data_IF_315067522394
#
_entry.id   IF_315067522394
#
_cell.length_a   1.000
_cell.length_b   1.000
_cell.length_c   1.000
_cell.angle_alpha   90.00
_cell.angle_beta   90.00
_cell.angle_gamma   90.00
#
_symmetry.space_group_name_H-M   'P 1'
#
loop_
_entity.id
_entity.type
_entity.pdbx_description
1 polymer ?
#
# COMPACT_ATOMS: atom_id res chain seq x y z
N UNK A 1 -12.64 34.56 -7.32
CA UNK A 1 -14.18 33.98 -6.65
C UNK A 1 -13.52 33.07 -5.39
N UNK A 2 -14.03 32.36 -4.27
CA UNK A 2 -13.46 31.37 -3.51
C UNK A 2 -14.74 30.24 -3.81
N UNK A 3 -14.00 29.19 -4.51
CA UNK A 3 -15.31 28.38 -4.89
C UNK A 3 -14.81 27.08 -3.19
N UNK A 4 -15.45 27.60 -2.01
CA UNK A 4 -15.88 26.65 -1.68
C UNK A 4 -16.78 25.62 -1.97
N UNK A 5 -16.02 24.41 -2.25
CA UNK A 5 -16.51 23.05 -2.66
C UNK A 5 -16.77 22.67 -1.08
N UNK A 6 -18.58 22.38 -0.97
CA UNK A 6 -19.13 22.17 0.07
C UNK A 6 -19.29 20.48 -0.28
N UNK A 7 -18.24 20.29 0.42
CA UNK A 7 -18.37 18.55 0.36
C UNK A 7 -19.82 18.10 0.87
N UNK A 8 -20.14 17.20 0.06
CA UNK A 8 -21.47 16.44 0.49
C UNK A 8 -21.59 15.98 2.20
N UNK A 9 -22.60 16.56 2.85
CA UNK A 9 -22.81 15.99 4.20
C UNK A 9 -22.90 14.48 4.17
N UNK A 10 -23.11 13.97 3.47
CA UNK A 10 -22.43 12.60 3.29
C UNK A 10 -21.30 11.74 3.47
N UNK A 11 -20.67 12.49 2.53
CA UNK A 11 -19.13 12.89 2.12
C UNK A 11 -18.25 12.79 3.60
N UNK A 12 -18.82 13.94 4.08
CA UNK A 12 -18.05 13.86 5.65
C UNK A 12 -18.23 12.68 6.93
N UNK A 13 -18.57 12.23 6.85
CA UNK A 13 -19.44 10.78 7.54
C UNK A 13 -19.10 9.69 7.21
N UNK A 14 -18.27 9.50 5.58
CA UNK A 14 -17.85 8.29 5.56
C UNK A 14 -17.04 7.30 5.99
N UNK A 15 -16.82 6.41 6.33
CA UNK A 15 -15.70 5.35 6.84
C UNK A 15 -15.04 4.45 6.19
N UNK A 16 -14.14 4.84 6.39
CA UNK A 16 -12.79 3.73 5.76
C UNK A 16 -11.83 2.62 6.35
N UNK A 17 -12.20 1.57 6.52
CA UNK A 17 -11.84 0.14 7.01
C UNK A 17 -10.38 -0.19 6.16
N UNK A 18 -9.40 -0.56 7.12
CA UNK A 18 -8.24 -0.88 6.31
C UNK A 18 -7.15 -1.26 7.78
N UNK A 19 -6.71 -2.46 7.30
CA UNK A 19 -5.42 -3.07 7.90
C UNK A 19 -5.30 -4.34 7.78
N UNK A 20 -4.73 -5.51 8.51
CA UNK A 20 -4.32 -6.77 7.94
C UNK A 20 -5.62 -7.87 8.60
N UNK A 21 -5.86 -7.73 7.28
CA UNK A 21 -7.81 -8.37 7.31
C UNK A 21 -7.43 -9.46 6.29
N UNK A 22 -7.09 -10.09 5.87
CA UNK A 22 -7.40 -11.34 4.84
C UNK A 22 -9.16 -11.96 5.40
N UNK A 23 -9.64 -11.92 4.55
CA UNK A 23 -11.56 -12.19 4.53
C UNK A 23 -12.18 -13.62 4.78
N UNK A 24 -10.74 -14.28 4.81
CA UNK A 24 -10.89 -16.32 5.02
C UNK A 24 -10.33 -15.96 6.52
N UNK A 25 -9.49 -15.61 7.41
CA UNK A 25 -8.95 -15.42 7.83
C UNK A 25 -10.37 -14.90 9.16
N UNK A 26 -10.72 -13.75 8.92
CA UNK A 26 -11.80 -13.27 9.33
C UNK A 26 -12.40 -14.01 9.68
N UNK A 27 -13.59 -14.52 8.67
CA UNK A 27 -14.41 -15.30 8.67
C UNK A 27 -14.64 -16.37 9.62
N UNK A 28 -13.05 -17.22 9.67
CA UNK A 28 -12.93 -17.96 10.65
C UNK A 28 -12.42 -17.96 12.11
N UNK A 29 -12.79 -16.40 12.24
CA UNK A 29 -13.03 -15.92 13.62
C UNK A 29 -11.32 -15.54 14.05
N UNK A 30 -10.61 -15.74 13.62
CA UNK A 30 -9.15 -15.06 13.87
C UNK A 30 -8.66 -13.49 14.67
N UNK A 31 -7.73 -13.98 15.29
CA UNK A 31 -7.87 -12.53 15.65
C UNK A 31 -7.35 -11.49 14.72
N UNK A 32 -8.23 -10.30 14.66
CA UNK A 32 -7.77 -9.55 13.39
C UNK A 32 -7.89 -7.74 14.25
N UNK A 33 -7.04 -7.35 13.73
CA UNK A 33 -7.35 -5.61 14.09
C UNK A 33 -6.93 -4.44 12.80
N UNK A 34 -7.72 -4.00 12.77
CA UNK A 34 -7.96 -3.05 11.94
C UNK A 34 -8.15 -1.46 12.15
N UNK A 35 -7.91 -0.53 11.02
CA UNK A 35 -8.14 0.81 11.56
C UNK A 35 -9.48 1.08 10.79
N UNK A 36 -9.93 2.02 11.27
CA UNK A 36 -11.55 2.89 10.95
C UNK A 36 -11.37 4.14 10.78
N UNK A 37 -11.06 4.78 10.10
CA UNK A 37 -10.79 6.43 9.32
C UNK A 37 -12.09 7.05 8.88
N UNK A 38 -12.25 7.89 9.28
CA UNK A 38 -13.08 9.39 9.54
C UNK A 38 -13.22 10.28 9.50
N UNK A 39 -13.28 11.22 8.63
CA UNK A 39 -13.37 12.79 9.11
C UNK A 39 -13.88 13.71 10.40
N UNK A 40 -14.93 12.98 10.03
CA UNK A 40 -16.26 12.81 11.46
C UNK A 40 -15.58 11.39 12.62
N UNK A 41 -15.06 11.93 13.49
CA UNK A 41 -14.86 11.44 14.81
C UNK A 41 -15.51 10.34 15.32
N UNK A 42 -16.69 11.37 15.61
CA UNK A 42 -18.11 10.16 15.72
C UNK A 42 -18.59 9.66 15.60
N UNK A 43 -18.58 9.55 14.01
CA UNK A 43 -19.04 8.52 12.79
C UNK A 43 -18.18 6.87 13.15
N UNK A 44 -16.53 7.33 12.77
CA UNK A 44 -15.62 6.51 13.45
C UNK A 44 -15.63 6.09 14.68
N UNK A 45 -16.04 6.21 15.61
CA UNK A 45 -16.28 5.73 17.06
C UNK A 45 -17.43 5.09 17.09
N UNK A 46 -18.56 5.62 16.18
CA UNK A 46 -19.60 4.61 16.18
C UNK A 46 -20.09 2.76 15.68
N UNK A 47 -18.56 3.54 14.31
CA UNK A 47 -18.54 2.26 13.69
C UNK A 47 -17.49 1.15 14.31
N UNK A 48 -16.46 1.60 14.99
CA UNK A 48 -15.31 1.22 15.97
C UNK A 48 -16.20 0.02 16.73
N UNK A 49 -17.38 0.94 17.55
CA UNK A 49 -18.10 -0.42 18.81
C UNK A 49 -19.01 -1.01 17.64
N UNK A 50 -19.61 -0.69 16.69
CA UNK A 50 -20.34 -1.91 15.86
C UNK A 50 -19.40 -2.96 15.15
N UNK A 51 -18.74 -2.85 14.98
CA UNK A 51 -17.80 -3.79 14.21
C UNK A 51 -16.62 -4.36 15.50
N UNK A 52 -16.67 -4.08 16.24
CA UNK A 52 -15.63 -4.57 17.41
C UNK A 52 -16.14 -5.81 17.76
N UNK A 53 -15.56 -7.06 18.10
CA UNK A 53 -15.76 -7.55 19.03
C UNK A 53 -14.29 -8.37 19.79
N UNK A 54 -14.57 -10.08 20.24
CA UNK A 54 -13.29 -10.28 21.24
C UNK A 54 -12.69 -10.65 20.18
N UNK A 55 -12.67 -10.42 18.84
CA UNK A 55 -11.79 -11.47 17.88
C UNK A 55 -11.01 -10.30 16.58
N UNK A 56 -12.43 -9.30 16.79
CA UNK A 56 -12.55 -8.60 15.49
C UNK A 56 -11.86 -6.79 16.49
N UNK A 57 -10.66 -6.63 16.35
CA UNK A 57 -10.47 -5.19 17.04
C UNK A 57 -10.56 -3.55 16.16
N UNK A 58 -11.24 -2.64 15.81
CA UNK A 58 -11.04 -1.63 15.43
C UNK A 58 -10.38 -0.20 16.32
N UNK A 59 -9.04 0.19 15.66
CA UNK A 59 -8.75 1.46 16.16
C UNK A 59 -9.40 2.46 15.24
N UNK A 60 -9.51 3.93 16.18
CA UNK A 60 -9.93 5.05 14.97
C UNK A 60 -9.14 5.92 14.23
N UNK A 61 -9.05 6.58 13.33
CA UNK A 61 -8.18 7.67 12.89
C UNK A 61 -9.06 8.42 11.86
N UNK A 62 -8.39 9.67 11.93
CA UNK A 62 -9.04 11.10 11.27
C UNK A 62 -8.14 11.02 10.07
N UNK A 63 -6.82 10.42 9.80
CA UNK A 63 -6.72 10.54 8.77
C UNK A 63 -7.12 9.62 7.88
N UNK A 64 -8.07 9.85 6.97
CA UNK A 64 -8.86 9.31 6.04
C UNK A 64 -7.63 9.53 4.50
N UNK A 65 -7.12 9.91 4.67
CA UNK A 65 -5.90 10.14 3.55
C UNK A 65 -5.10 9.11 3.42
N UNK A 66 -4.24 9.17 4.75
CA UNK A 66 -3.27 7.88 4.82
C UNK A 66 -4.12 6.55 5.12
N UNK A 67 -5.09 6.08 5.36
CA UNK A 67 -5.42 4.63 5.66
C UNK A 67 -5.99 4.75 4.14
N UNK A 68 -6.65 4.96 3.36
CA UNK A 68 -6.67 5.21 1.88
C UNK A 68 -5.40 4.75 0.90
N UNK A 69 -4.73 5.70 1.54
CA UNK A 69 -3.14 5.69 0.40
C UNK A 69 -2.54 3.95 1.00
N UNK A 70 -2.58 3.76 2.21
CA UNK A 70 -1.96 2.71 2.60
C UNK A 70 -2.44 1.56 2.40
N UNK A 71 -4.24 1.33 2.30
CA UNK A 71 -4.67 0.45 1.62
C UNK A 71 -4.51 0.23 0.35
N UNK A 72 -4.14 1.05 -0.55
CA UNK A 72 -4.16 1.25 -1.90
C UNK A 72 -2.60 0.50 -2.26
N UNK A 73 -1.74 0.78 -1.72
CA UNK A 73 -0.40 0.90 -2.34
C UNK A 73 0.66 -0.13 -1.56
N UNK A 74 -0.05 -0.98 -0.63
CA UNK A 74 0.58 -1.93 -0.49
C UNK A 74 0.05 -3.36 -1.37
N UNK A 75 -0.68 -3.20 -2.25
CA UNK A 75 -1.17 -3.81 -3.36
C UNK A 75 -0.31 -3.74 -4.51
N UNK A 76 0.00 -2.64 -5.05
CA UNK A 76 1.02 -2.62 -5.65
C UNK A 76 2.61 -3.19 -4.92
N UNK A 77 3.21 -2.85 -4.30
CA UNK A 77 4.37 -3.07 -3.22
C UNK A 77 4.08 -5.09 -3.22
N UNK A 78 3.34 -5.06 -2.90
CA UNK A 78 2.84 -7.22 -2.88
C UNK A 78 2.92 -7.50 -3.97
N UNK A 79 2.72 -6.91 -5.39
CA UNK A 79 3.29 -7.62 -6.88
C UNK A 79 5.04 -7.66 -6.72
N UNK A 80 5.27 -6.15 -6.66
CA UNK A 80 7.03 -6.32 -6.64
C UNK A 80 7.73 -7.45 -5.64
N UNK A 81 6.89 -7.64 -4.24
CA UNK A 81 7.33 -8.61 -2.87
C UNK A 81 7.44 -10.19 -4.12
N UNK A 82 6.22 -10.49 -4.83
CA UNK A 82 5.77 -11.22 -5.36
C UNK A 82 6.86 -11.66 -6.68
N UNK A 83 7.26 -10.89 -7.61
CA UNK A 83 8.34 -10.71 -8.54
C UNK A 83 9.68 -11.02 -7.85
N UNK A 84 9.97 -10.31 -6.96
CA UNK A 84 11.51 -10.59 -6.06
C UNK A 84 11.64 -12.28 -5.55
N UNK A 85 10.56 -13.03 -5.45
CA UNK A 85 10.33 -14.22 -4.46
C UNK A 85 10.02 -15.29 -5.70
N UNK A 86 9.48 -14.60 -7.06
CA UNK A 86 9.13 -15.91 -8.08
C UNK A 86 10.36 -15.64 -9.18
N UNK A 87 11.91 -14.61 -8.92
CA UNK A 87 13.18 -14.28 -9.12
C UNK A 87 13.96 -15.32 -8.29
N UNK A 88 13.63 -15.75 -7.57
CA UNK A 88 14.64 -16.11 -6.19
C UNK A 88 15.50 -15.37 -5.57
N UNK A 89 15.35 -14.51 -5.23
CA UNK A 89 16.17 -13.63 -4.69
C UNK A 89 16.12 -13.77 -3.13
N UNK A 90 14.98 -13.63 -2.59
CA UNK A 90 14.78 -14.55 -1.03
C UNK A 90 14.46 -13.74 -0.20
N UNK A 91 14.65 -13.59 1.20
CA UNK A 91 13.93 -13.02 1.94
C UNK A 91 14.40 -11.87 2.85
N UNK A 92 15.85 -11.48 2.36
CA UNK A 92 16.86 -10.53 2.38
C UNK A 92 16.19 -9.26 1.45
N UNK A 93 16.22 -9.96 -0.17
CA UNK A 93 15.17 -8.99 -1.12
C UNK A 93 14.11 -8.27 -0.83
N UNK A 94 13.28 -9.55 0.07
CA UNK A 94 11.35 -9.42 0.08
C UNK A 94 11.36 -7.67 1.25
N UNK A 95 12.35 -8.68 2.48
CA UNK A 95 12.62 -7.33 3.98
C UNK A 95 12.91 -5.58 3.14
N UNK A 96 13.70 -5.88 2.17
CA UNK A 96 14.44 -4.77 1.97
C UNK A 96 13.23 -4.17 1.14
N UNK A 97 12.40 -4.57 0.08
CA UNK A 97 11.65 -4.19 -0.58
C UNK A 97 10.39 -3.57 0.06
N UNK A 98 9.93 -4.45 1.48
CA UNK A 98 9.23 -4.24 2.42
C UNK A 98 9.26 -2.53 2.95
N UNK A 99 10.72 -2.78 3.64
CA UNK A 99 10.97 -1.69 4.20
C UNK A 99 11.16 -0.28 3.29
N UNK A 100 11.85 -0.25 2.29
CA UNK A 100 12.24 0.21 1.43
C UNK A 100 10.50 1.27 0.50
N UNK A 101 9.88 0.13 0.44
CA UNK A 101 8.41 0.30 -0.39
C UNK A 101 7.91 1.29 0.55
N UNK A 102 7.53 0.89 1.93
CA UNK A 102 7.08 2.05 2.93
C UNK A 102 7.43 2.79 2.92
N UNK A 103 8.88 3.39 2.85
CA UNK A 103 9.12 4.59 2.75
C UNK A 103 8.38 5.49 1.70
N UNK A 104 8.76 5.25 0.16
CA UNK A 104 7.79 5.40 -1.17
C UNK A 104 6.22 5.36 -0.84
N UNK A 105 5.61 4.72 0.16
CA UNK A 105 4.24 5.23 0.47
C UNK A 105 3.96 6.15 1.18
N UNK A 106 5.01 6.27 2.42
CA UNK A 106 4.79 7.12 2.90
C UNK A 106 4.99 8.70 2.56
N UNK A 107 6.31 8.65 1.70
CA UNK A 107 6.40 10.19 0.73
C UNK A 107 5.32 10.50 -0.20
N UNK A 108 4.80 9.26 -0.77
CA UNK A 108 4.10 9.98 -1.45
C UNK A 108 2.17 10.12 -1.14
N UNK A 109 1.98 9.40 0.33
CA UNK A 109 1.01 9.57 0.85
C UNK A 109 1.40 11.19 2.13
N UNK A 110 2.00 11.42 2.25
CA UNK A 110 2.65 12.66 2.77
C UNK A 110 2.35 13.55 1.57
N UNK A 111 3.08 13.55 0.76
CA UNK A 111 2.41 14.47 -0.50
C UNK A 111 1.34 15.08 -0.62
N UNK A 112 0.42 13.51 -0.20
CA UNK A 112 -1.60 13.65 -0.25
C UNK A 112 -1.97 14.59 0.80
N UNK A 113 -1.33 14.67 1.85
CA UNK A 113 -1.81 15.55 3.03
C UNK A 113 -1.78 14.20 4.08
N UNK A 114 -1.45 13.17 3.97
CA UNK A 114 -1.35 11.86 5.05
C UNK A 114 -0.40 12.60 6.41
N UNK A 115 -0.72 11.90 7.57
CA UNK A 115 -0.06 11.79 8.35
C UNK A 115 0.99 11.19 8.46
N UNK A 116 2.27 11.29 8.34
CA UNK A 116 3.78 10.22 8.29
C UNK A 116 3.31 9.06 9.47
N UNK A 117 2.94 9.17 10.39
CA UNK A 117 2.84 7.69 11.41
C UNK A 117 1.92 7.40 11.03
N UNK A 118 0.64 7.61 10.65
CA UNK A 118 0.20 6.64 9.60
C UNK A 118 0.53 5.66 8.69
N UNK A 119 1.56 5.94 8.27
CA UNK A 119 1.91 4.37 7.70
C UNK A 119 2.67 3.67 8.57
N UNK A 120 3.34 3.74 9.53
CA UNK A 120 3.69 3.22 10.73
C UNK A 120 2.76 2.28 11.19
N UNK A 121 1.10 2.43 10.92
CA UNK A 121 0.27 1.64 11.85
C UNK A 121 -0.41 0.44 11.14
N UNK A 122 -1.62 -0.10 11.71
CA UNK A 122 -2.14 -1.02 10.88
C UNK A 122 -2.73 -0.92 9.50
N UNK A 123 -2.99 -0.31 9.14
CA UNK A 123 -3.44 0.93 7.27
C UNK A 123 -1.95 0.65 6.53
N UNK A 124 -1.19 0.92 7.56
CA UNK A 124 0.41 1.31 6.08
C UNK A 124 1.35 -0.21 6.60
N UNK A 125 2.02 -0.11 7.68
CA UNK A 125 3.19 -1.58 7.60
C UNK A 125 2.61 -2.65 8.10
N UNK A 126 1.43 -2.90 9.06
CA UNK A 126 0.79 -3.96 8.73
C UNK A 126 0.25 -4.71 8.25
N UNK A 127 -0.44 -3.47 7.22
CA UNK A 127 -1.89 -4.44 5.71
C UNK A 127 -0.39 -5.00 5.09
N UNK A 128 0.49 -3.85 4.67
CA UNK A 128 2.10 -4.44 3.62
C UNK A 128 2.33 -5.27 4.16
N UNK A 129 3.09 -5.60 5.39
CA UNK A 129 3.68 -7.13 5.50
C UNK A 129 2.83 -7.95 5.38
N UNK A 130 1.61 -7.81 5.95
CA UNK A 130 0.48 -9.12 5.65
C UNK A 130 0.45 -9.27 4.36
N UNK A 131 0.27 -8.50 3.48
CA UNK A 131 -0.05 -8.61 1.74
C UNK A 131 0.96 -9.09 1.08
N UNK A 132 2.57 -8.78 1.41
CA UNK A 132 3.54 -8.75 0.77
C UNK A 132 4.14 -10.09 1.27
N UNK A 133 3.29 -10.80 2.60
CA UNK A 133 4.42 -12.15 2.93
C UNK A 133 3.14 -13.46 3.14
N UNK A 134 2.33 -12.68 2.62
CA UNK A 134 0.89 -13.77 3.13
C UNK A 134 0.65 -14.29 1.69
N UNK A 135 0.41 -15.81 1.88
CA UNK A 135 0.07 -16.64 0.60
C UNK A 135 -1.27 -16.37 -0.21
N UNK A 136 -2.26 -16.18 1.03
CA UNK A 136 -3.49 -15.55 0.59
C UNK A 136 -3.65 -14.45 -0.37
N UNK A 137 -2.03 -13.41 -0.22
CA UNK A 137 -2.23 -12.27 -1.04
C UNK A 137 -2.37 -12.44 -2.92
N UNK A 138 -3.50 -12.24 -3.15
CA UNK A 138 -3.94 -12.31 -4.89
C UNK A 138 -2.56 -11.39 -5.61
N UNK A 139 -2.36 -10.01 -5.14
CA UNK A 139 -0.96 -9.22 -5.55
C UNK A 139 0.17 -9.90 -5.80
N UNK A 140 -0.05 -10.73 -4.17
CA UNK A 140 1.46 -11.22 -4.07
C UNK A 140 1.71 -12.57 -5.35
N UNK A 141 0.54 -13.57 -5.21
CA UNK A 141 0.44 -14.34 -6.64
C UNK A 141 0.84 -13.96 -8.14
N UNK A 142 0.68 -12.65 -8.20
CA UNK A 142 0.29 -12.29 -9.95
C UNK A 142 1.70 -12.10 -9.71
N UNK A 143 2.47 -10.98 -8.51
CA UNK A 143 4.00 -10.91 -8.86
C UNK A 143 4.63 -12.26 -8.86
N UNK A 144 4.38 -13.16 -8.25
CA UNK A 144 5.40 -14.52 -8.14
C UNK A 144 5.17 -15.11 -9.80
N UNK A 145 4.18 -15.36 -9.89
CA UNK A 145 3.83 -15.80 -11.68
C UNK A 145 4.57 -15.01 -12.53
N UNK A 146 4.67 -13.85 -12.45
CA UNK A 146 5.33 -12.65 -13.35
C UNK A 146 6.90 -13.28 -12.82
N UNK A 147 7.14 -13.14 -11.79
CA UNK A 147 8.91 -13.39 -11.63
C UNK A 147 9.02 -14.65 -12.03
N UNK A 148 8.13 -15.61 -12.19
CA UNK A 148 8.52 -17.32 -12.85
C UNK A 148 8.60 -16.89 -14.41
N UNK A 149 8.11 -15.88 -14.95
CA UNK A 149 7.95 -15.78 -16.19
C UNK A 149 6.77 -15.82 -17.47
N UNK A 150 5.49 -15.71 -16.15
CA UNK A 150 4.45 -15.59 -17.40
C UNK A 150 4.03 -14.17 -17.41
N UNK A 151 3.47 -14.14 -18.50
CA UNK A 151 2.85 -12.67 -18.63
C UNK A 151 1.45 -12.83 -18.31
N UNK A 152 1.26 -11.41 -18.21
CA UNK A 152 -0.09 -10.68 -17.76
C UNK A 152 -1.46 -10.96 -18.04
N UNK A 153 -1.55 -11.52 -19.43
CA UNK A 153 -2.38 -12.19 -20.02
C UNK A 153 -2.20 -13.77 -19.91
N UNK A 154 -1.42 -14.07 -19.39
CA UNK A 154 -1.75 -15.55 -18.92
C UNK A 154 -1.89 -16.00 -17.67
N UNK A 155 -1.67 -14.80 -17.21
CA UNK A 155 -2.11 -14.66 -15.70
C UNK A 155 -3.95 -14.61 -15.25
N UNK A 156 -4.21 -13.11 -15.99
CA UNK A 156 -5.20 -13.05 -16.21
C UNK A 156 -6.36 -13.70 -16.82
N UNK A 157 -5.56 -14.89 -17.48
CA UNK A 157 -6.51 -15.94 -18.58
C UNK A 157 -6.89 -17.01 -17.33
N UNK A 158 -6.22 -17.36 -15.91
CA UNK A 158 -6.32 -18.20 -14.87
C UNK A 158 -6.32 -17.92 -13.79
N UNK A 159 -6.78 -16.63 -13.33
CA UNK A 159 -7.36 -16.02 -12.26
C UNK A 159 -8.44 -15.87 -11.98
N UNK A 160 -9.46 -16.27 -11.26
CA UNK A 160 -10.65 -15.31 -11.39
C UNK A 160 -11.10 -14.66 -10.38
N UNK A 161 -9.99 -13.71 -9.83
CA UNK A 161 -10.43 -12.36 -8.93
C UNK A 161 -9.23 -11.43 -9.37
N UNK A 162 -9.48 -10.41 -9.80
CA UNK A 162 -9.05 -9.24 -9.89
C UNK A 162 -8.31 -8.81 -8.91
N UNK A 163 -6.55 -9.05 -9.51
CA UNK A 163 -5.49 -8.37 -8.52
C UNK A 163 -5.55 -6.62 -8.48
N UNK A 164 -6.21 -5.81 -7.52
CA UNK A 164 -6.15 -4.68 -7.46
C UNK A 164 -4.76 -4.23 -7.64
N UNK A 165 -3.47 -4.14 -7.63
CA UNK A 165 -2.17 -3.87 -7.44
C UNK A 165 -2.25 -3.60 -8.64
N UNK A 166 -2.10 -4.50 -9.81
CA UNK A 166 -2.02 -4.16 -11.34
C UNK A 166 -2.48 -3.00 -11.97
N UNK A 167 -3.95 -2.30 -11.34
CA UNK A 167 -3.99 -1.05 -12.14
C UNK A 167 -3.84 0.24 -11.60
N UNK A 168 -3.68 -0.85 -10.02
CA UNK A 168 -3.12 0.80 -9.10
C UNK A 168 -1.55 1.13 -8.99
N UNK A 169 -0.91 0.21 -9.51
CA UNK A 169 -0.34 -0.32 -10.00
C UNK A 169 0.54 1.66 -11.03
N UNK A 170 -0.17 1.46 -12.09
CA UNK A 170 -0.22 2.71 -13.16
C UNK A 170 -0.85 3.72 -12.51
N UNK A 171 -1.62 3.81 -11.82
CA UNK A 171 -2.31 5.22 -10.65
C UNK A 171 -1.19 5.85 -10.08
N UNK A 172 -0.26 4.68 -9.25
CA UNK A 172 0.46 5.41 -8.31
C UNK A 172 1.62 6.12 -8.74
N UNK A 173 2.19 5.14 -10.32
CA UNK A 173 3.23 6.02 -10.79
C UNK A 173 3.09 7.07 -11.08
N UNK A 174 2.13 7.27 -12.13
CA UNK A 174 1.37 8.72 -12.56
C UNK A 174 1.31 9.66 -11.69
N UNK A 175 0.84 9.51 -10.29
CA UNK A 175 1.04 10.31 -9.44
C UNK A 175 1.93 10.38 -8.12
N UNK A 176 3.10 9.59 -8.59
CA UNK A 176 4.43 10.06 -8.12
C UNK A 176 4.43 10.76 -9.13
N UNK A 177 5.36 10.93 -10.63
CA UNK A 177 5.86 11.56 -11.16
C UNK A 177 4.63 13.08 -11.16
N UNK A 178 3.42 13.06 -11.27
CA UNK A 178 2.72 14.52 -11.12
C UNK A 178 3.17 15.43 -10.20
N UNK A 179 3.19 14.69 -8.81
CA UNK A 179 3.22 15.30 -7.51
C UNK A 179 5.01 15.25 -7.44
N UNK A 180 6.33 14.66 -8.29
CA UNK A 180 7.68 15.50 -8.32
C UNK A 180 8.28 14.01 -7.32
N UNK A 181 7.57 13.00 -6.90
CA UNK A 181 8.05 11.90 -5.47
C UNK A 181 8.73 11.19 -6.42
N UNK A 182 9.48 10.96 -5.41
CA UNK A 182 10.61 9.71 -6.02
C UNK A 182 10.32 8.36 -5.73
N UNK A 183 9.55 7.60 -6.49
CA UNK A 183 8.50 6.04 -6.27
C UNK A 183 9.66 5.47 -7.14
N UNK A 184 10.72 4.68 -7.21
CA UNK A 184 11.45 3.83 -8.15
C UNK A 184 10.99 2.75 -7.97
N UNK A 185 10.39 1.88 -6.81
CA UNK A 185 10.46 0.60 -6.38
C UNK A 185 8.34 0.56 -7.61
N UNK A 186 7.93 2.39 -6.99
CA UNK A 186 6.33 1.42 -7.98
C UNK A 186 6.87 1.65 -9.19
N UNK A 187 7.55 2.66 -9.65
CA UNK A 187 7.51 3.59 -11.29
C UNK A 187 8.33 1.55 -11.66
N UNK A 188 9.24 1.08 -11.18
CA UNK A 188 9.89 -0.09 -11.78
C UNK A 188 8.64 -1.46 -11.71
N UNK A 189 7.54 -1.64 -10.99
CA UNK A 189 6.89 -2.19 -10.57
C UNK A 189 5.39 -1.89 -11.92
N UNK A 190 5.15 -0.62 -12.28
CA UNK A 190 4.54 -0.30 -13.42
C UNK A 190 5.17 -0.73 -14.60
N UNK A 191 6.28 -0.47 -14.86
CA UNK A 191 6.82 -0.63 -16.04
C UNK A 191 7.15 -2.05 -16.08
N UNK A 192 7.43 -3.22 -15.15
CA UNK A 192 7.18 -4.47 -15.51
C UNK A 192 5.81 -5.20 -15.99
N UNK A 193 4.74 -4.66 -15.00
CA UNK A 193 3.45 -4.41 -15.72
C UNK A 193 2.84 -4.13 -16.74
N UNK A 194 3.18 -3.28 -17.31
CA UNK A 194 2.62 -2.53 -18.38
C UNK A 194 3.38 -1.80 -19.51
N UNK A 195 4.79 -2.27 -19.88
CA UNK A 195 5.54 -1.51 -20.43
C UNK A 195 6.65 -2.89 -20.95
N UNK A 196 6.44 -3.76 -20.55
CA UNK A 196 7.49 -5.17 -20.85
C UNK A 196 8.64 -4.98 -20.26
N UNK A 197 9.01 -4.19 -19.30
CA UNK A 197 10.04 -4.16 -19.00
C UNK A 197 10.79 -5.66 -18.28
N UNK A 198 11.94 -5.59 -18.44
CA UNK A 198 12.33 -6.90 -17.75
C UNK A 198 12.69 -6.91 -16.13
N UNK A 199 12.08 -7.84 -15.36
CA UNK A 199 12.06 -7.58 -13.73
C UNK A 199 13.52 -7.96 -13.59
N UNK A 200 13.85 -8.54 -13.72
CA UNK A 200 15.71 -8.48 -13.28
C UNK A 200 16.63 -7.26 -13.71
N UNK A 201 16.32 -6.73 -14.85
CA UNK A 201 17.01 -5.46 -15.07
C UNK A 201 16.67 -4.05 -14.46
N UNK A 202 15.18 -4.04 -13.96
CA UNK A 202 14.66 -3.34 -13.05
C UNK A 202 14.96 -3.12 -11.82
N UNK A 203 15.21 -4.58 -10.99
CA UNK A 203 15.79 -4.65 -9.87
C UNK A 203 17.28 -4.13 -9.86
N UNK A 204 17.76 -4.26 -11.38
CA UNK A 204 19.76 -3.88 -11.28
C UNK A 204 19.61 -2.18 -10.99
N UNK A 205 18.82 -2.10 -11.88
CA UNK A 205 18.70 -0.85 -11.74
C UNK A 205 18.17 0.48 -10.76
N UNK A 206 17.10 -0.34 -9.56
CA UNK A 206 17.07 -0.02 -8.73
C UNK A 206 17.92 0.00 -7.62
N UNK A 207 18.79 -0.80 -7.67
CA UNK A 207 19.99 -1.39 -6.85
C UNK A 207 21.53 -0.87 -7.34
N UNK A 208 21.34 0.08 -8.20
CA UNK A 208 22.74 1.05 -8.71
C UNK A 208 22.82 2.18 -9.11
N UNK A 209 20.94 2.25 -8.27
CA UNK A 209 21.20 4.06 -8.20
C UNK A 209 21.97 4.35 -7.43
N UNK A 210 22.00 6.05 -7.33
CA UNK A 210 23.19 6.84 -6.80
C UNK A 210 22.71 6.43 -4.72
N UNK A 211 24.02 6.20 -4.37
CA UNK A 211 23.77 5.90 -3.14
C UNK A 211 23.29 7.39 -2.03
N UNK A 212 22.57 6.99 -1.21
CA UNK A 212 22.04 8.47 0.12
C UNK A 212 21.46 7.70 1.24
N UNK A 213 21.37 8.21 2.06
CA UNK A 213 21.11 8.65 3.15
C UNK A 213 20.10 7.67 3.25
N UNK A 214 19.21 6.30 4.66
CA UNK A 214 18.10 5.61 4.59
C UNK A 214 17.07 6.58 4.45
N UNK A 215 17.02 8.01 5.72
CA UNK A 215 15.52 8.59 5.81
C UNK A 215 16.27 10.17 4.89
N UNK A 216 14.81 10.12 4.32
CA UNK A 216 14.75 11.73 3.04
C UNK A 216 14.46 12.46 4.31
N UNK A 217 14.97 13.49 3.81
CA UNK A 217 14.77 15.39 5.01
C UNK A 217 12.95 15.62 4.65
N UNK A 218 12.23 15.20 3.69
CA UNK A 218 11.13 15.49 3.44
C UNK A 218 10.07 14.87 4.64
N UNK A 219 10.41 13.69 4.48
CA UNK A 219 9.70 12.80 5.91
C UNK A 219 10.51 13.42 7.29
N UNK A 220 11.45 13.51 7.65
CA UNK A 220 11.63 13.94 8.52
C UNK A 220 11.40 15.37 8.91
N UNK A 221 11.46 16.21 7.84
CA UNK A 221 11.18 17.64 8.37
C UNK A 221 9.41 17.40 8.26
N UNK A 222 8.67 16.82 8.12
CA UNK A 222 6.95 15.98 8.22
C UNK A 222 6.86 16.00 9.30
N UNK A 223 7.35 14.48 10.12
CA UNK A 223 8.04 14.43 11.26
C UNK A 223 8.18 15.17 12.39
N UNK A 224 8.56 16.15 12.17
CA UNK A 224 8.89 17.39 13.12
C UNK A 224 8.12 18.28 13.55
N UNK A 225 7.17 18.29 12.53
CA UNK A 225 5.69 18.82 12.39
C UNK A 225 4.49 18.73 13.93
N UNK A 226 4.82 17.36 14.55
CA UNK A 226 3.87 16.82 15.00
C UNK A 226 4.24 16.37 15.82
N UNK A 227 5.74 16.95 16.73
CA UNK A 227 5.87 17.20 18.09
C UNK A 227 5.70 18.27 18.58
#
# INVERSE_FOLDING_TARGET
ANGTSTASPLASRACFLSGPSFAAEVARGAPTVVTVASRDRAAAERVQLLLSTPVFRCYTSTDVVGVEMGGALKNVLAIGCGVSDGLGFGANARAALVTRGLGEMTRLAVARGAHPLTMGGLAGLGDLVLTCTGDLSRNRTVGLRIGAGETLEQIAATMTAVAEGVLTARSAAALARKLGVDCPIIDGIDRVLHEGADARSVVTEVMTRELKAELHDDVLAAAAKVV
#
